data_IF_516283404794
#
_entry.id   IF_516283404794
#
_cell.length_a   1.000
_cell.length_b   1.000
_cell.length_c   1.000
_cell.angle_alpha   90.00
_cell.angle_beta   90.00
_cell.angle_gamma   90.00
#
_symmetry.space_group_name_H-M   'P 1'
#
loop_
_entity.id
_entity.type
_entity.pdbx_description
1 polymer ?
#
# COMPACT_ATOMS: atom_id res chain seq x y z
N UNK A 1 24.74 -10.53 -9.08
CA UNK A 1 23.70 -10.40 -8.06
C UNK A 1 23.81 -9.94 -6.86
N UNK A 2 25.02 -9.38 -6.95
CA UNK A 2 25.36 -8.32 -5.19
C UNK A 2 25.04 -7.13 -5.33
N UNK A 3 25.09 -6.39 -6.83
CA UNK A 3 25.37 -4.78 -6.41
C UNK A 3 24.15 -4.24 -7.02
N UNK A 4 22.92 -4.65 -7.37
CA UNK A 4 21.64 -4.24 -7.22
C UNK A 4 20.89 -3.69 -5.39
N UNK A 5 21.57 -4.41 -4.46
CA UNK A 5 21.22 -4.28 -3.32
C UNK A 5 21.56 -3.16 -2.50
N UNK A 6 22.91 -2.70 -3.05
CA UNK A 6 23.48 -1.49 -2.25
C UNK A 6 23.43 0.07 -2.45
N UNK A 7 22.64 -0.01 -4.14
CA UNK A 7 22.19 1.55 -4.49
C UNK A 7 20.86 1.49 -3.88
N UNK A 8 19.95 0.96 -3.21
CA UNK A 8 18.87 1.45 -2.55
C UNK A 8 18.38 1.73 -1.38
N UNK A 9 19.85 0.98 -0.08
CA UNK A 9 19.37 0.99 1.27
C UNK A 9 19.21 2.09 1.58
N UNK A 10 20.03 3.05 0.98
CA UNK A 10 19.90 4.84 1.64
C UNK A 10 18.25 5.51 1.27
N UNK A 11 17.86 4.91 0.08
CA UNK A 11 16.31 5.16 0.16
C UNK A 11 15.01 4.70 0.63
N UNK A 12 15.67 2.87 0.63
CA UNK A 12 14.66 2.20 1.42
C UNK A 12 14.48 2.80 3.24
N UNK A 13 16.00 3.33 3.66
CA UNK A 13 15.84 3.59 4.79
C UNK A 13 14.81 5.72 5.29
N UNK A 14 15.61 5.81 3.95
CA UNK A 14 14.95 7.65 3.88
C UNK A 14 12.87 7.16 3.64
N UNK A 15 12.63 6.38 3.39
CA UNK A 15 11.35 5.64 2.94
C UNK A 15 10.38 5.54 4.59
N UNK A 16 11.17 4.88 5.40
CA UNK A 16 10.91 4.30 6.45
C UNK A 16 10.93 5.18 7.80
N UNK A 17 11.98 5.68 7.33
CA UNK A 17 12.21 7.15 8.59
C UNK A 17 11.08 8.40 8.38
N UNK A 18 10.83 8.52 7.35
CA UNK A 18 9.52 8.92 6.40
C UNK A 18 8.15 8.98 7.15
N UNK A 19 7.71 7.32 7.04
CA UNK A 19 6.68 6.64 8.05
C UNK A 19 6.73 6.88 9.31
N UNK A 20 7.81 6.51 9.87
CA UNK A 20 8.09 6.93 11.78
C UNK A 20 8.06 8.28 11.51
N UNK A 21 8.45 9.30 11.02
CA UNK A 21 8.20 10.68 11.32
C UNK A 21 6.44 10.69 11.19
N UNK A 22 5.55 10.06 10.27
CA UNK A 22 4.67 10.54 10.33
C UNK A 22 3.98 9.87 11.27
N UNK A 23 4.00 8.57 11.61
CA UNK A 23 3.73 7.89 13.10
C UNK A 23 3.59 8.42 14.24
N UNK A 24 4.88 8.83 14.46
CA UNK A 24 4.98 9.69 15.87
C UNK A 24 4.23 10.94 15.96
N UNK A 25 3.40 11.44 14.76
CA UNK A 25 2.17 12.47 15.07
C UNK A 25 0.92 11.82 15.67
N UNK A 26 1.18 10.41 15.35
CA UNK A 26 -0.08 9.64 15.74
C UNK A 26 -0.99 9.87 14.50
N UNK A 27 -0.49 9.47 13.48
CA UNK A 27 -0.92 9.48 11.70
C UNK A 27 -1.23 8.15 11.91
N UNK A 28 -2.60 7.71 11.75
CA UNK A 28 -3.41 6.31 12.28
C UNK A 28 -3.05 5.78 10.92
N UNK A 29 -3.21 6.26 9.86
CA UNK A 29 -2.96 5.49 8.41
C UNK A 29 -1.45 4.83 8.21
N UNK A 30 -0.57 5.98 8.78
CA UNK A 30 0.77 5.66 8.41
C UNK A 30 1.21 4.56 9.49
N UNK A 31 0.70 4.63 10.83
CA UNK A 31 0.92 3.38 11.74
C UNK A 31 0.28 2.26 11.18
N UNK A 32 -0.26 2.73 10.35
CA UNK A 32 -1.30 1.31 9.87
C UNK A 32 -0.55 0.58 8.39
N UNK A 33 -0.12 1.21 8.09
CA UNK A 33 1.17 0.90 6.84
C UNK A 33 2.34 0.28 7.89
N UNK A 34 3.21 1.13 8.69
CA UNK A 34 4.45 0.82 9.02
C UNK A 34 4.46 -0.21 10.05
N UNK A 35 3.43 -1.11 10.34
CA UNK A 35 2.99 -1.90 11.19
C UNK A 35 2.59 -3.11 10.44
N UNK A 36 1.48 -2.81 9.33
CA UNK A 36 1.25 -4.03 8.56
C UNK A 36 1.57 -4.20 7.50
N UNK A 37 2.58 -3.68 6.75
CA UNK A 37 2.67 -3.37 5.55
C UNK A 37 4.25 -4.04 5.60
N UNK A 38 4.70 -4.86 4.04
CA UNK A 38 5.60 -4.85 3.79
C UNK A 38 6.35 -4.21 2.50
N UNK A 39 8.16 -4.40 2.31
CA UNK A 39 8.69 -4.33 0.69
C UNK A 39 8.16 -5.27 -0.32
N UNK A 40 7.56 -4.23 -1.54
CA UNK A 40 7.19 -5.28 -2.62
C UNK A 40 8.61 -5.24 -3.52
N UNK A 41 8.96 -6.05 -4.65
CA UNK A 41 9.86 -6.05 -5.83
C UNK A 41 9.06 -5.66 -6.75
N UNK A 42 9.90 -4.08 -6.85
CA UNK A 42 9.88 -3.15 -8.07
C UNK A 42 10.32 -4.25 -9.24
N UNK A 43 9.57 -3.96 -10.59
CA UNK A 43 9.76 -3.85 -12.33
C UNK A 43 8.78 -2.99 -12.72
N UNK A 44 10.30 -3.43 -14.06
CA UNK A 44 9.41 -2.62 -15.14
C UNK A 44 7.89 -2.51 -15.11
N UNK A 45 6.93 -1.74 -16.15
CA UNK A 45 5.80 -2.24 -16.26
C UNK A 45 5.46 -3.17 -17.17
N UNK A 46 4.59 -4.06 -16.80
CA UNK A 46 4.78 -5.46 -18.00
C UNK A 46 4.01 -4.65 -19.36
N UNK A 47 4.54 -5.08 -20.56
CA UNK A 47 4.55 -5.13 -21.88
C UNK A 47 2.83 -4.62 -22.28
N UNK A 48 1.90 -6.00 -21.46
CA UNK A 48 0.28 -5.78 -21.54
C UNK A 48 -0.23 -5.23 -20.45
N UNK A 49 0.32 -4.33 -19.89
CA UNK A 49 -0.70 -3.86 -19.05
C UNK A 49 -0.36 -2.05 -19.84
N UNK A 50 -1.44 -1.75 -20.13
CA UNK A 50 -1.41 -0.23 -19.96
C UNK A 50 -1.08 0.65 -19.14
N UNK A 51 -0.65 1.93 -20.02
CA UNK A 51 0.19 3.16 -18.60
C UNK A 51 -1.55 3.78 -18.37
N UNK A 52 -1.58 3.74 -16.88
CA UNK A 52 -2.72 4.72 -17.20
C UNK A 52 -1.96 6.40 -16.67
N UNK A 53 -3.27 7.25 -16.69
CA UNK A 53 -2.92 8.59 -15.87
C UNK A 53 -2.27 9.12 -14.92
N UNK A 54 -1.12 10.52 -14.83
CA UNK A 54 -0.67 10.17 -13.85
C UNK A 54 -1.29 10.70 -12.72
N UNK A 55 -0.74 11.16 -11.21
CA UNK A 55 -1.67 11.23 -10.01
C UNK A 55 -2.75 10.48 -9.91
N UNK A 56 -3.66 9.46 -10.67
CA UNK A 56 -4.68 8.39 -10.43
C UNK A 56 -4.28 7.55 -10.03
N UNK A 57 -3.20 7.55 -9.09
CA UNK A 57 -2.77 5.83 -8.64
C UNK A 57 -3.90 4.89 -8.16
N UNK A 58 -4.91 5.47 -7.03
CA UNK A 58 -5.54 4.49 -6.36
C UNK A 58 -6.48 4.14 -7.93
N UNK A 59 -7.24 4.93 -8.65
CA UNK A 59 -8.20 4.47 -9.10
C UNK A 59 -7.11 3.89 -10.82
N UNK A 60 -6.23 4.13 -11.09
CA UNK A 60 -5.39 2.95 -11.99
C UNK A 60 -5.14 1.50 -11.45
N UNK A 61 -4.30 1.78 -10.56
CA UNK A 61 -4.36 0.30 -9.50
C UNK A 61 -5.79 -0.12 -9.36
N UNK A 62 -6.78 0.16 -8.59
CA UNK A 62 -7.98 -0.31 -8.62
C UNK A 62 -8.77 -1.11 -9.62
N UNK A 63 -9.02 -0.27 -10.85
CA UNK A 63 -9.34 -0.83 -12.17
C UNK A 63 -8.58 -1.77 -12.77
N UNK A 64 -7.32 -1.97 -12.87
CA UNK A 64 -6.41 -3.17 -12.89
C UNK A 64 -6.76 -4.09 -11.95
N UNK A 65 -6.98 -4.23 -10.78
CA UNK A 65 -6.77 -5.37 -9.98
C UNK A 65 -8.80 -6.26 -10.48
N UNK A 66 -9.68 -4.78 -10.70
CA UNK A 66 -10.93 -5.19 -10.71
C UNK A 66 -11.02 -6.19 -12.41
N UNK A 67 -10.14 -5.64 -13.15
CA UNK A 67 -9.87 -6.53 -14.61
C UNK A 67 -9.13 -7.94 -14.83
N UNK A 68 -8.18 -7.73 -13.47
CA UNK A 68 -7.08 -8.75 -13.55
C UNK A 68 -7.29 -9.43 -11.85
N UNK A 69 -8.26 -10.75 -11.13
CA UNK A 69 -8.33 -10.56 -10.37
C UNK A 69 -7.29 -11.40 -9.49
N UNK A 70 -6.85 -12.10 -10.36
CA UNK A 70 -4.92 -12.41 -10.17
C UNK A 70 -4.27 -11.65 -9.10
N UNK A 71 -4.60 -10.02 -9.49
CA UNK A 71 -3.18 -9.57 -8.92
C UNK A 71 -4.12 -9.05 -7.40
N UNK A 72 -2.94 -8.48 -6.75
CA UNK A 72 -3.33 -7.92 -4.92
C UNK A 72 -3.42 -6.51 -5.63
N UNK A 73 -4.33 -5.58 -4.49
CA UNK A 73 -4.01 -4.54 -4.56
C UNK A 73 -3.22 -3.93 -3.28
N UNK A 74 -2.58 -3.12 -3.38
CA UNK A 74 -1.68 -2.37 -2.09
C UNK A 74 -1.86 -0.77 -2.44
N UNK A 75 -1.90 -0.10 -0.75
CA UNK A 75 -2.15 0.98 -0.21
C UNK A 75 -0.76 1.13 0.41
N UNK A 76 0.20 2.39 0.07
CA UNK A 76 1.32 2.42 0.98
C UNK A 76 2.39 3.60 0.53
N UNK A 77 3.60 3.59 0.53
CA UNK A 77 4.62 4.55 0.04
C UNK A 77 5.39 4.11 -1.11
N UNK A 78 5.27 5.03 -1.69
CA UNK A 78 6.23 4.64 -3.11
C UNK A 78 7.36 5.55 -3.35
N UNK A 79 8.58 5.52 -3.35
CA UNK A 79 9.70 6.41 -2.53
C UNK A 79 10.30 6.33 -4.19
N UNK A 80 10.26 7.28 -5.23
CA UNK A 80 10.89 7.43 -6.85
C UNK A 80 11.90 8.15 -6.53
N UNK A 81 13.05 7.66 -7.20
CA UNK A 81 14.00 8.43 -6.95
C UNK A 81 14.06 9.57 -7.71
N UNK A 82 15.06 10.51 -6.62
CA UNK A 82 14.95 12.14 -6.52
C UNK A 82 13.45 12.78 -6.57
N UNK A 83 13.23 12.11 -5.52
CA UNK A 83 11.47 12.43 -5.06
C UNK A 83 10.91 11.97 -3.47
N UNK A 84 10.34 12.72 -2.47
CA UNK A 84 10.38 12.20 -1.46
C UNK A 84 8.85 10.72 -1.69
N UNK A 85 9.12 10.35 -0.76
CA UNK A 85 8.07 9.35 -0.45
C UNK A 85 6.68 9.78 -0.68
N UNK A 86 5.85 9.32 -0.92
CA UNK A 86 4.14 9.41 -1.60
C UNK A 86 3.34 8.76 -1.28
N UNK A 87 1.76 8.75 -1.10
CA UNK A 87 1.40 7.95 -0.60
C UNK A 87 0.91 7.65 -2.12
N UNK A 88 1.10 6.41 -2.06
CA UNK A 88 0.46 5.47 -3.37
C UNK A 88 -0.42 4.17 -3.28
N UNK A 89 -0.85 3.71 -4.39
CA UNK A 89 -1.45 2.82 -4.88
C UNK A 89 -0.81 1.95 -5.70
N UNK A 90 -0.89 0.74 -6.22
CA UNK A 90 -0.07 -0.05 -7.37
C UNK A 90 -0.94 -1.45 -6.60
N UNK A 91 -0.57 -2.22 -8.12
CA UNK A 91 -1.00 -3.84 -7.72
C UNK A 91 0.17 -4.80 -7.24
N UNK A 92 0.10 -6.12 -7.18
CA UNK A 92 1.11 -6.78 -6.85
C UNK A 92 0.31 -8.07 -7.47
N UNK A 93 1.26 -8.80 -8.02
CA UNK A 93 1.50 -10.63 -8.48
C UNK A 93 1.36 -11.48 -7.91
N UNK A 94 1.15 -12.38 -7.60
CA UNK A 94 1.60 -13.51 -6.46
C UNK A 94 3.04 -13.98 -6.27
N UNK A 95 3.79 -13.50 -6.97
CA UNK A 95 5.21 -13.48 -6.87
C UNK A 95 5.89 -11.81 -5.70
N UNK A 96 4.85 -11.04 -5.63
CA UNK A 96 5.55 -9.95 -5.09
C UNK A 96 5.89 -8.81 -5.51
N UNK A 97 5.72 -8.79 -7.34
CA UNK A 97 6.09 -8.09 -8.12
C UNK A 97 5.24 -6.63 -8.43
N UNK A 98 5.77 -5.84 -8.34
CA UNK A 98 5.03 -4.78 -8.09
C UNK A 98 4.47 -4.43 -9.72
N UNK A 99 3.15 -3.91 -9.84
CA UNK A 99 2.83 -3.62 -11.52
C UNK A 99 1.95 -2.12 -10.86
N UNK A 100 2.64 -1.22 -11.44
CA UNK A 100 2.37 0.17 -10.87
C UNK A 100 2.50 0.44 -12.56
N UNK A 101 1.49 0.89 -12.76
CA UNK A 101 0.96 1.65 -14.17
C UNK A 101 0.88 3.00 -14.06
N UNK A 102 1.10 3.52 -13.24
CA UNK A 102 1.01 5.65 -12.74
C UNK A 102 1.98 5.70 -12.98
N UNK A 103 3.45 5.45 -12.22
CA UNK A 103 4.52 5.94 -12.37
C UNK A 103 5.64 5.52 -13.75
N UNK A 104 6.33 6.69 -14.05
CA UNK A 104 6.91 6.75 -14.89
C UNK A 104 8.46 5.54 -14.91
N UNK A 105 8.62 5.66 -13.78
CA UNK A 105 10.15 4.36 -13.44
C UNK A 105 9.56 3.68 -12.53
N UNK A 106 8.90 2.76 -12.64
CA UNK A 106 8.83 1.56 -11.87
C UNK A 106 9.56 0.98 -10.90
N UNK A 107 10.79 0.34 -12.16
CA UNK A 107 11.78 -0.46 -11.39
C UNK A 107 13.15 0.26 -10.82
N UNK A 108 12.88 1.67 -10.64
CA UNK A 108 14.06 2.27 -10.01
C UNK A 108 12.95 2.39 -8.40
N UNK A 109 12.18 2.53 -8.38
CA UNK A 109 11.16 3.08 -7.08
C UNK A 109 11.41 2.00 -6.07
N UNK A 110 11.06 2.31 -5.27
CA UNK A 110 11.10 1.35 -3.61
C UNK A 110 9.59 1.51 -3.33
N UNK A 111 8.87 0.00 -2.67
CA UNK A 111 7.18 0.67 -3.00
C UNK A 111 7.48 -0.53 -1.13
N UNK A 112 6.54 0.40 -0.45
CA UNK A 112 6.04 -0.26 1.12
C UNK A 112 4.57 -0.23 1.38
N UNK A 113 4.16 -1.65 1.91
CA UNK A 113 2.49 -0.70 1.59
C UNK A 113 1.58 -2.38 1.82
N UNK A 114 0.50 -2.16 2.25
CA UNK A 114 -0.71 -3.10 2.76
C UNK A 114 -1.24 -3.35 1.57
N UNK A 115 -1.14 -4.82 1.58
CA UNK A 115 -2.22 -5.56 0.68
C UNK A 115 -3.57 -5.13 1.12
N UNK A 116 -4.44 -5.86 0.35
CA UNK A 116 -5.93 -5.39 0.62
C UNK A 116 -6.39 -6.13 -0.56
N UNK A 117 -7.75 -6.80 -0.10
CA UNK A 117 -8.62 -7.66 -1.14
C UNK A 117 -8.98 -6.96 -2.20
N UNK A 118 -9.81 -7.22 -3.70
CA UNK A 118 -10.56 -7.17 -4.22
C UNK A 118 -12.25 -6.45 -4.09
N UNK A 119 -12.14 -7.83 -2.76
CA UNK A 119 -13.79 -7.48 -2.53
C UNK A 119 -14.25 -6.15 -1.45
N UNK A 120 -13.23 -6.41 -0.32
CA UNK A 120 -13.02 -4.70 0.19
C UNK A 120 -12.70 -3.74 -0.67
N UNK A 121 -11.91 -3.61 -1.68
CA UNK A 121 -11.82 -2.07 -2.59
C UNK A 121 -13.04 -2.22 -3.07
N UNK A 122 -13.88 -3.04 -3.51
CA UNK A 122 -15.13 -2.82 -4.32
C UNK A 122 -15.86 -2.46 -3.20
N UNK A 123 -16.40 -2.94 -2.01
CA UNK A 123 -17.20 -2.58 -1.25
C UNK A 123 -16.69 -1.22 -1.29
N UNK A 124 -15.74 -0.37 -0.71
CA UNK A 124 -15.17 0.37 -0.02
C UNK A 124 -15.85 1.66 -1.19
N UNK A 125 -15.39 1.49 -2.24
CA UNK A 125 -15.56 2.44 -4.04
C UNK A 125 -17.24 2.39 -4.06
N UNK A 126 -17.55 1.25 -3.70
CA UNK A 126 -19.24 1.52 -3.67
C UNK A 126 -20.04 2.16 -3.13
N UNK A 127 -19.54 2.17 -1.56
CA UNK A 127 -20.02 2.90 -0.18
C UNK A 127 -19.28 4.83 -0.05
N UNK A 128 -18.27 5.01 -0.51
CA UNK A 128 -17.59 5.84 -0.31
C UNK A 128 -17.62 6.85 -1.42
N UNK A 129 -17.43 6.06 -2.40
CA UNK A 129 -17.15 7.00 -4.07
C UNK A 129 -15.76 7.27 -4.14
N UNK A 130 -14.35 6.95 -3.68
CA UNK A 130 -13.47 7.17 -3.27
C UNK A 130 -12.52 5.70 -3.39
N UNK A 131 -11.35 6.04 -4.05
CA UNK A 131 -10.47 4.88 -4.61
C UNK A 131 -9.54 4.53 -4.08
N UNK A 132 -9.13 5.32 -2.91
CA UNK A 132 -8.05 5.60 -1.96
C UNK A 132 -8.48 4.56 -0.40
N UNK A 133 -8.52 3.42 -0.11
CA UNK A 133 -8.63 2.90 1.16
C UNK A 133 -7.70 3.60 2.31
N UNK A 134 -6.96 4.04 2.49
CA UNK A 134 -5.83 4.66 3.61
C UNK A 134 -5.36 5.91 2.97
N UNK A 135 -6.75 6.51 2.42
CA UNK A 135 -6.57 8.12 2.47
C UNK A 135 -7.70 9.02 3.21
N UNK A 136 -7.53 10.40 2.76
CA UNK A 136 -7.99 11.10 4.29
C UNK A 136 -9.18 11.27 4.93
N UNK A 137 -10.38 10.64 4.12
CA UNK A 137 -11.74 9.58 4.55
C UNK A 137 -12.11 8.27 5.54
N UNK A 138 -10.48 8.12 6.27
CA UNK A 138 -10.20 7.13 6.65
C UNK A 138 -10.84 7.40 8.25
N UNK A 139 -11.60 6.79 8.96
CA UNK A 139 -11.99 6.95 10.33
C UNK A 139 -11.25 5.87 10.81
N UNK A 140 -11.06 5.47 12.42
CA UNK A 140 -10.57 4.44 13.05
C UNK A 140 -11.05 3.43 12.87
N UNK A 141 -12.65 3.55 12.72
CA UNK A 141 -13.39 2.28 12.42
C UNK A 141 -13.25 1.69 11.47
N UNK A 142 -13.33 2.50 10.50
CA UNK A 142 -12.54 1.68 8.85
C UNK A 142 -11.99 1.23 9.02
N UNK A 143 -10.30 1.63 9.22
CA UNK A 143 -8.97 1.04 10.07
C UNK A 143 -9.14 -0.74 10.42
N UNK A 144 -10.12 -0.33 11.75
CA UNK A 144 -10.54 -1.70 12.35
C UNK A 144 -11.47 -2.84 11.71
N UNK A 145 -12.17 -2.33 10.75
CA UNK A 145 -12.88 -3.18 10.33
C UNK A 145 -11.90 -4.07 8.98
N UNK A 146 -10.94 -3.25 8.56
CA UNK A 146 -9.63 -3.37 7.40
C UNK A 146 -8.94 -5.15 7.66
N UNK A 147 -8.56 -4.96 9.16
CA UNK A 147 -7.64 -6.01 10.35
C UNK A 147 -8.49 -7.02 9.90
N UNK A 148 -9.27 -7.27 9.48
CA UNK A 148 -9.75 -8.62 9.21
C UNK A 148 -9.31 -9.10 7.83
N UNK A 149 -9.47 -7.84 6.68
CA UNK A 149 -9.36 -8.48 5.50
C UNK A 149 -7.68 -8.24 5.25
N UNK A 150 -6.44 -7.84 5.88
CA UNK A 150 -5.57 -7.66 6.16
C UNK A 150 -4.98 -8.93 6.62
N UNK A 151 -5.73 -9.78 7.47
CA UNK A 151 -5.11 -10.92 8.17
C UNK A 151 -5.63 -12.65 6.98
N UNK A 152 -7.13 -12.07 6.16
CA UNK A 152 -7.63 -12.86 5.43
C UNK A 152 -7.05 -13.17 3.89
N UNK A 153 -6.60 -11.83 3.47
CA UNK A 153 -5.88 -11.73 1.77
C UNK A 153 -4.63 -12.60 1.90
N UNK A 154 -4.41 -12.83 0.56
CA UNK A 154 -3.59 -13.13 -0.55
C UNK A 154 -2.08 -13.25 0.35
N UNK A 155 -2.07 -12.14 1.22
CA UNK A 155 -0.53 -11.67 1.87
C UNK A 155 -0.82 -11.16 3.29
N UNK A 156 -1.36 -12.42 4.30
CA UNK A 156 -1.74 -11.68 5.49
C UNK A 156 -0.75 -11.61 6.14
N UNK A 157 -1.09 -10.10 6.73
CA UNK A 157 0.21 -9.80 7.76
C UNK A 157 0.32 -10.10 8.83
N UNK A 158 1.13 -10.43 9.81
CA UNK A 158 1.35 -10.73 10.71
C UNK A 158 0.77 -10.96 11.97
N UNK A 159 0.18 -12.21 12.93
CA UNK A 159 -0.57 -11.95 14.03
C UNK A 159 -0.66 -11.46 15.32
N UNK A 160 0.81 -10.67 15.44
CA UNK A 160 0.91 -9.78 16.56
C UNK A 160 0.99 -8.51 16.08
N UNK A 161 1.32 -8.33 14.81
CA UNK A 161 1.24 -6.68 14.32
C UNK A 161 -0.46 -6.70 13.86
N UNK A 162 -1.06 -7.30 13.63
CA UNK A 162 -2.33 -7.15 13.60
C UNK A 162 -3.14 -6.99 14.90
N UNK A 163 -2.73 -7.59 15.77
CA UNK A 163 -3.13 -7.59 17.44
C UNK A 163 -2.95 -6.16 17.86
N UNK A 164 -1.60 -5.67 18.10
CA UNK A 164 -1.20 -4.47 18.37
C UNK A 164 -2.11 -3.69 17.86
N UNK A 165 -2.02 -3.66 16.62
CA UNK A 165 -3.13 -1.99 15.32
C UNK A 165 -4.62 -2.25 16.01
N UNK A 166 -4.69 -3.44 16.30
CA UNK A 166 -6.27 -3.68 16.37
C UNK A 166 -6.61 -2.97 17.86
N UNK A 167 -5.52 -3.28 19.23
CA UNK A 167 -5.86 -2.53 20.52
C UNK A 167 -5.40 -1.22 20.51
N UNK A 168 -4.51 -0.71 19.46
CA UNK A 168 -4.34 0.72 19.36
C UNK A 168 -5.52 1.34 18.80
N UNK A 169 -6.18 0.55 17.72
CA UNK A 169 -7.56 1.36 17.00
C UNK A 169 -8.89 1.07 18.14
N UNK A 170 -8.74 0.05 19.42
CA UNK A 170 -9.94 -0.04 20.01
C UNK A 170 -9.90 1.38 20.74
N UNK A 171 -9.10 2.10 21.32
CA UNK A 171 -8.80 3.38 22.16
C UNK A 171 -9.40 4.72 21.42
N UNK A 172 -9.97 4.42 19.69
CA UNK A 172 -10.93 5.30 19.27
C UNK A 172 -11.57 5.19 18.49
N UNK A 173 -12.89 3.78 19.57
CA UNK A 173 -13.70 3.39 19.01
C UNK A 173 -15.02 3.63 19.84
N UNK A 174 -14.27 3.94 21.19
CA UNK A 174 -15.09 4.38 22.76
C UNK A 174 -16.06 5.64 23.33
N UNK A 175 -15.55 6.33 21.52
CA UNK A 175 -16.26 8.37 22.05
C UNK A 175 -17.62 7.87 20.97
#
# INVERSE_FOLDING_TARGET
>A
MKEQTLKHAPRAESCRQFLQCLAQINHLPSIFILKLGRDWFPQALPADVPRGPQRQCYENAGTLVLRQPELSYVEGYACPPGLIPVHHAWCVDAHGRVIDNTLSDPANSLYFGVPFTRDLLWETISDTKHWGLLAEHMTPAMLYGYLKDVQAGAWPAENAAATEVGELLRQFLHD
#
